data_IF_218569485134
#
_entry.id   IF_218569485134
#
_cell.length_a   1.000
_cell.length_b   1.000
_cell.length_c   1.000
_cell.angle_alpha   90.00
_cell.angle_beta   90.00
_cell.angle_gamma   90.00
#
_symmetry.space_group_name_H-M   'P 1'
#
loop_
_entity.id
_entity.type
_entity.pdbx_description
1 polymer ?
#
# COMPACT_ATOMS: atom_id res chain seq x y z
N UNK A 1 13.77 17.44 11.05
CA UNK A 1 14.45 16.49 9.80
C UNK A 1 14.83 16.95 8.64
N UNK A 2 16.23 16.89 7.61
CA UNK A 2 15.96 17.07 6.37
C UNK A 2 15.34 16.48 5.42
N UNK A 3 14.57 16.80 4.23
CA UNK A 3 13.94 16.48 3.44
C UNK A 3 14.13 14.64 3.08
N UNK A 4 15.30 14.63 3.01
CA UNK A 4 15.84 13.16 2.70
C UNK A 4 15.16 12.11 3.59
N UNK A 5 15.75 12.86 5.26
CA UNK A 5 15.55 12.07 6.22
C UNK A 5 14.22 11.56 6.38
N UNK A 6 13.47 12.85 6.36
CA UNK A 6 11.87 12.45 6.34
C UNK A 6 11.54 11.66 5.49
N UNK A 7 11.82 11.79 4.10
CA UNK A 7 11.86 10.20 3.05
C UNK A 7 12.21 9.39 3.26
N UNK A 8 13.45 9.37 3.96
CA UNK A 8 13.50 7.91 4.46
C UNK A 8 13.18 7.09 5.61
N UNK A 9 12.22 7.55 6.18
CA UNK A 9 11.61 7.28 6.98
C UNK A 9 10.05 6.99 7.04
N UNK A 10 9.60 7.45 5.88
CA UNK A 10 8.36 7.42 5.43
C UNK A 10 8.47 5.76 4.42
N UNK A 11 9.64 5.78 3.74
CA UNK A 11 10.02 4.47 3.03
C UNK A 11 9.85 2.86 4.43
N UNK A 12 10.94 3.84 5.37
CA UNK A 12 10.89 2.86 6.67
C UNK A 12 9.32 2.64 6.95
N UNK A 13 8.48 3.16 7.33
CA UNK A 13 7.12 2.90 7.84
C UNK A 13 6.57 2.15 6.53
N UNK A 14 6.51 2.47 5.37
CA UNK A 14 5.79 1.83 3.94
C UNK A 14 6.40 0.25 3.75
N UNK A 15 7.42 0.23 4.20
CA UNK A 15 8.08 -1.03 4.19
C UNK A 15 7.69 -1.95 5.49
N UNK A 16 7.55 -1.24 6.02
CA UNK A 16 7.07 -2.34 7.77
C UNK A 16 5.13 -2.40 7.36
N UNK A 17 4.71 -1.67 6.48
CA UNK A 17 3.39 -1.69 6.33
C UNK A 17 3.04 -2.99 5.13
N UNK A 18 3.98 -3.01 4.20
CA UNK A 18 3.64 -3.96 2.87
C UNK A 18 2.95 -5.88 3.89
N UNK A 19 4.01 -5.83 4.46
CA UNK A 19 4.22 -7.71 4.61
C UNK A 19 2.27 -7.57 5.91
N UNK A 20 1.92 -6.62 6.03
CA UNK A 20 0.56 -6.35 6.92
C UNK A 20 -0.29 -6.35 5.72
N UNK A 21 -0.64 -5.66 5.11
CA UNK A 21 -0.91 -5.36 3.62
C UNK A 21 -1.68 -6.59 2.65
N UNK A 22 0.30 -6.85 2.29
CA UNK A 22 -0.18 -8.44 2.05
C UNK A 22 -0.65 -10.15 2.20
N UNK A 23 -1.14 -9.69 3.34
CA UNK A 23 -2.03 -10.87 3.71
C UNK A 23 -3.31 -10.45 3.91
N UNK A 24 -4.17 -9.19 2.74
CA UNK A 24 -5.16 -9.41 2.06
C UNK A 24 -5.04 -9.46 0.47
N UNK A 25 -4.88 -10.58 0.45
CA UNK A 25 -4.94 -11.66 -1.38
C UNK A 25 -5.80 -10.98 -2.13
N UNK A 26 -6.85 -10.02 -1.67
CA UNK A 26 -7.80 -9.38 -2.22
C UNK A 26 -6.79 -8.02 -2.85
N UNK A 27 -6.07 -7.78 -2.66
CA UNK A 27 -5.04 -6.52 -2.89
C UNK A 27 -3.52 -6.94 -3.76
N UNK A 28 -3.82 -5.82 -4.72
CA UNK A 28 -2.07 -5.70 -5.07
C UNK A 28 -1.47 -4.28 -5.46
N UNK A 29 -0.45 -4.36 -5.18
CA UNK A 29 0.33 -2.73 -5.04
C UNK A 29 0.06 -1.98 -6.67
N UNK A 30 0.16 -0.97 -6.66
CA UNK A 30 0.19 -0.29 -7.79
C UNK A 30 0.74 0.83 -7.94
N UNK A 31 0.98 1.82 -8.83
CA UNK A 31 1.61 2.69 -9.07
C UNK A 31 3.28 3.34 -8.81
N UNK A 32 2.98 4.51 -8.78
CA UNK A 32 5.16 4.87 -7.90
C UNK A 32 5.58 4.35 -7.19
N UNK A 33 5.24 4.01 -6.10
CA UNK A 33 5.66 2.93 -4.80
C UNK A 33 5.98 1.54 -5.60
N UNK A 34 4.88 0.81 -6.12
CA UNK A 34 5.44 -0.35 -6.94
C UNK A 34 6.56 -0.26 -7.74
N UNK A 35 6.47 0.64 -8.59
CA UNK A 35 8.01 1.00 -9.54
C UNK A 35 9.15 1.70 -8.77
N UNK A 36 8.63 1.81 -8.10
CA UNK A 36 10.13 2.58 -7.04
C UNK A 36 10.60 1.60 -6.32
N UNK A 37 9.72 0.66 -5.23
CA UNK A 37 10.23 -0.45 -4.71
C UNK A 37 10.73 -1.70 -5.11
N UNK A 38 9.94 -2.35 -6.34
CA UNK A 38 9.88 -3.91 -6.98
C UNK A 38 10.24 -3.63 -8.22
N UNK A 39 10.54 -2.50 -9.32
CA UNK A 39 10.83 -2.81 -10.44
C UNK A 39 12.61 -2.25 -10.59
N UNK A 40 12.75 -0.77 -9.71
CA UNK A 40 13.92 0.24 -10.15
C UNK A 40 14.14 0.23 -8.66
N UNK A 41 14.77 0.62 -7.96
CA UNK A 41 16.01 1.26 -6.81
C UNK A 41 16.01 2.62 -6.60
N UNK A 42 14.35 2.95 -6.11
CA UNK A 42 14.27 4.63 -6.18
C UNK A 42 14.18 5.28 -6.93
N UNK A 43 13.96 5.79 -8.16
CA UNK A 43 14.16 6.52 -9.43
C UNK A 43 13.82 7.64 -9.10
N UNK A 44 12.72 7.53 -8.28
CA UNK A 44 11.50 9.29 -7.94
C UNK A 44 11.07 8.66 -6.15
N UNK A 45 10.80 10.11 -5.76
CA UNK A 45 10.08 10.19 -4.72
C UNK A 45 8.25 9.49 -4.72
N UNK A 46 8.10 8.55 -3.92
CA UNK A 46 6.90 7.98 -3.78
C UNK A 46 6.82 7.62 -2.82
N UNK A 47 6.12 7.53 -2.06
CA UNK A 47 5.72 7.32 -0.71
C UNK A 47 4.45 6.32 -0.20
N UNK A 48 3.29 6.82 -0.90
CA UNK A 48 2.10 6.83 -0.79
C UNK A 48 1.70 5.00 -1.45
N UNK A 49 0.90 3.87 -1.33
CA UNK A 49 0.09 2.62 -0.74
C UNK A 49 -0.94 2.93 -2.02
N UNK A 50 -0.77 2.56 -3.19
CA UNK A 50 -1.41 2.67 -4.28
C UNK A 50 -2.35 1.17 -4.39
N UNK A 51 -3.57 0.92 -4.20
CA UNK A 51 -3.97 -0.90 -4.34
C UNK A 51 -4.78 -1.13 -5.36
N UNK A 52 -4.64 -2.10 -5.93
CA UNK A 52 -6.10 -2.72 -6.37
C UNK A 52 -6.92 -3.64 -5.91
N UNK A 53 -8.09 -3.83 -6.10
CA UNK A 53 -9.12 -4.75 -5.69
C UNK A 53 -9.36 -5.86 -7.09
N UNK A 54 -8.49 -7.63 -6.45
CA UNK A 54 -8.51 -8.09 -7.83
C UNK A 54 -9.63 -9.22 -7.80
N UNK A 55 -10.76 -8.81 -6.67
CA UNK A 55 -11.93 -10.41 -7.28
C UNK A 55 -13.00 -9.34 -8.15
N UNK A 56 -13.04 -9.75 -9.29
CA UNK A 56 -14.48 -9.59 -9.85
C UNK A 56 -15.66 -9.79 -9.44
N UNK A 57 -16.07 -9.27 -8.04
CA UNK A 57 -17.27 -8.81 -7.36
C UNK A 57 -18.18 -7.92 -7.99
N UNK A 58 -19.72 -7.98 -7.96
CA UNK A 58 -20.30 -6.89 -8.25
C UNK A 58 -19.97 -5.58 -7.36
N UNK A 59 -20.25 -4.44 -7.31
CA UNK A 59 -19.74 -2.96 -6.98
C UNK A 59 -20.27 -3.54 -5.45
N UNK A 60 -21.40 -3.76 -4.83
CA UNK A 60 -21.94 -4.23 -3.37
C UNK A 60 -20.95 -4.92 -2.80
N UNK A 61 -20.62 -6.43 -3.19
CA UNK A 61 -19.45 -6.91 -2.67
C UNK A 61 -18.52 -6.70 -2.68
N UNK A 62 -17.96 -6.09 -4.09
CA UNK A 62 -16.62 -5.65 -3.51
C UNK A 62 -16.55 -4.13 -2.16
N UNK A 63 -17.29 -3.56 -2.54
CA UNK A 63 -17.59 -2.93 -1.67
C UNK A 63 -17.26 -3.01 0.24
N UNK A 64 -18.03 -3.84 0.53
CA UNK A 64 -17.66 -4.58 1.90
C UNK A 64 -17.00 -5.62 1.68
N UNK A 65 -16.00 -6.12 0.59
CA UNK A 65 -14.94 -6.95 0.98
C UNK A 65 -13.88 -6.19 1.52
N UNK A 66 -13.91 -4.74 0.84
CA UNK A 66 -12.71 -3.81 1.25
C UNK A 66 -12.95 -3.51 2.19
N UNK A 67 -14.03 -2.98 2.74
CA UNK A 67 -14.03 -2.05 3.95
C UNK A 67 -13.82 -3.39 5.12
N UNK A 68 -13.88 -4.33 4.96
CA UNK A 68 -13.60 -5.59 5.85
C UNK A 68 -11.99 -5.24 5.91
N UNK A 69 -11.27 -5.65 4.98
CA UNK A 69 -9.74 -5.67 5.05
C UNK A 69 -9.51 -4.65 5.33
N UNK A 70 -9.89 -3.39 5.06
CA UNK A 70 -9.13 -2.16 5.20
C UNK A 70 -9.13 -2.22 6.80
N UNK A 71 -10.46 -2.61 7.59
CA UNK A 71 -10.83 -2.57 8.92
C UNK A 71 -9.79 -3.89 9.72
N UNK A 72 -9.42 -5.24 9.08
CA UNK A 72 -8.66 -5.83 9.32
C UNK A 72 -6.74 -5.49 9.08
N UNK A 73 -6.53 -4.39 8.06
CA UNK A 73 -5.03 -4.32 8.27
C UNK A 73 -5.15 -2.97 9.04
N UNK A 74 -6.09 -2.08 9.79
CA UNK A 74 -5.92 -1.25 10.64
C UNK A 74 -5.68 -2.04 12.23
N UNK A 75 -6.55 -2.87 12.25
CA UNK A 75 -6.19 -3.68 13.40
C UNK A 75 -5.13 -4.43 13.54
N UNK A 76 -4.19 -4.87 12.31
CA UNK A 76 -2.79 -5.33 12.33
C UNK A 76 -1.83 -4.30 12.78
N UNK A 77 -1.78 -3.59 11.92
CA UNK A 77 -1.15 -2.13 11.76
C UNK A 77 -1.07 -1.85 13.49
N UNK A 78 -2.29 -1.66 14.02
CA UNK A 78 -2.28 -1.31 15.81
C UNK A 78 -1.75 -2.10 16.39
N UNK A 79 -1.91 -3.47 16.16
CA UNK A 79 -1.10 -4.51 17.11
C UNK A 79 0.34 -4.82 16.38
N UNK A 80 1.02 -4.72 15.55
CA UNK A 80 2.02 -5.04 14.93
C UNK A 80 3.27 -3.54 15.37
N UNK A 81 2.36 -2.40 15.43
CA UNK A 81 3.34 -1.09 15.15
C UNK A 81 3.27 -0.47 16.55
N UNK A 82 3.63 -0.55 17.75
CA UNK A 82 3.45 0.65 18.64
C UNK A 82 3.86 2.34 18.02
N UNK A 83 2.58 2.59 18.84
CA UNK A 83 2.65 3.93 18.92
C UNK A 83 1.84 4.86 17.56
N UNK A 84 2.13 4.02 16.54
CA UNK A 84 1.08 4.29 15.24
C UNK A 84 -0.61 4.61 15.32
N UNK A 85 -0.66 5.82 15.08
CA UNK A 85 -1.92 6.52 14.63
C UNK A 85 -2.64 5.77 13.17
N UNK A 86 -3.76 5.50 13.25
CA UNK A 86 -4.60 5.47 11.76
C UNK A 86 -5.85 6.12 11.91
N UNK A 87 -6.08 6.92 10.79
CA UNK A 87 -7.02 7.69 10.60
C UNK A 87 -7.77 7.07 8.89
N UNK A 88 -8.74 6.58 9.67
CA UNK A 88 -10.02 6.20 8.25
C UNK A 88 -10.92 7.19 7.93
N UNK A 89 -10.47 7.55 6.62
CA UNK A 89 -11.02 8.73 5.97
C UNK A 89 -11.82 8.15 4.84
N UNK A 90 -12.29 6.84 4.33
CA UNK A 90 -13.49 6.32 3.62
C UNK A 90 -14.85 6.92 3.96
N UNK A 91 -15.09 7.34 4.82
CA UNK A 91 -16.49 8.08 5.27
C UNK A 91 -16.89 9.29 4.34
N UNK A 92 -15.74 10.56 4.24
CA UNK A 92 -15.70 11.50 4.22
C UNK A 92 -15.52 11.92 2.35
N UNK A 93 -15.78 10.91 1.60
CA UNK A 93 -15.55 11.03 -0.18
C UNK A 93 -16.10 9.76 -0.29
N UNK A 94 -17.33 9.88 -0.68
CA UNK A 94 -18.41 8.55 -1.55
C UNK A 94 -17.60 7.61 -2.70
N UNK A 95 -16.15 7.86 -2.82
CA UNK A 95 -15.34 6.93 -4.16
C UNK A 95 -14.56 6.79 -3.46
N UNK A 96 -13.74 7.51 -2.41
CA UNK A 96 -12.07 7.10 -2.21
C UNK A 96 -12.40 6.07 -0.69
N UNK A 97 -11.41 4.83 -0.43
CA UNK A 97 -11.31 4.43 0.45
C UNK A 97 -9.36 5.21 0.87
N UNK A 98 -9.45 5.24 2.32
CA UNK A 98 -7.82 6.21 2.41
C UNK A 98 -7.99 6.11 3.60
N UNK A 99 -6.38 5.01 4.08
CA UNK A 99 -5.95 5.25 5.40
C UNK A 99 -4.96 6.07 5.65
N UNK A 100 -4.65 7.27 6.68
CA UNK A 100 -3.64 7.40 6.55
C UNK A 100 -2.56 7.25 8.26
N UNK A 101 -1.84 6.74 8.09
CA UNK A 101 -1.22 5.63 8.80
C UNK A 101 0.33 7.13 8.90
N UNK A 102 -0.06 7.24 10.62
CA UNK A 102 1.39 8.16 11.13
C UNK A 102 1.93 7.04 12.07
N UNK A 103 3.50 8.17 12.43
CA UNK A 103 3.54 6.82 13.27
C UNK A 103 5.06 8.45 13.83
N UNK A 104 4.94 9.06 15.20
CA UNK A 104 5.55 9.87 15.31
C UNK A 104 4.83 11.29 14.01
N UNK A 105 6.08 11.95 13.46
CA UNK A 105 5.96 12.96 12.34
C UNK A 105 5.61 12.33 10.95
N UNK A 106 5.67 11.20 10.82
CA UNK A 106 5.78 10.58 9.64
C UNK A 106 4.46 10.06 9.12
N UNK A 107 4.56 10.08 7.62
CA UNK A 107 3.01 9.74 7.56
C UNK A 107 3.09 9.11 5.83
N UNK A 108 2.14 7.51 6.06
CA UNK A 108 1.92 6.75 4.96
C UNK A 108 0.63 6.86 4.40
N UNK A 109 0.13 7.07 3.52
CA UNK A 109 -1.53 6.91 2.91
C UNK A 109 -1.60 5.46 2.04
N UNK A 110 -2.57 5.00 2.51
CA UNK A 110 -3.07 3.41 2.06
C UNK A 110 -4.08 3.93 1.33
N UNK A 111 -4.45 3.77 -0.13
CA UNK A 111 -5.49 4.26 -1.20
C UNK A 111 -5.66 3.21 -1.87
N UNK A 112 -7.32 3.11 -1.91
CA UNK A 112 -7.82 2.29 -3.20
C UNK A 112 -8.44 3.55 -4.19
N UNK A 113 -8.09 3.02 -5.67
CA UNK A 113 -8.34 3.61 -6.98
C UNK A 113 -9.64 3.38 -7.23
N UNK A 114 -10.75 4.31 -7.53
CA UNK A 114 -12.02 3.91 -7.33
C UNK A 114 -12.19 3.05 -9.37
N UNK A 115 -11.09 2.72 -10.00
CA UNK A 115 -11.66 2.15 -11.05
C UNK A 115 -11.36 0.27 -10.33
N UNK A 116 -12.92 0.24 -10.58
CA UNK A 116 -13.22 -1.24 -10.27
C UNK A 116 -13.36 -1.76 -11.66
N UNK A 117 -11.97 -1.74 -12.43
CA UNK A 117 -11.69 -2.64 -13.48
C UNK A 117 -10.40 -3.48 -12.80
N UNK A 118 -10.61 -4.72 -12.86
CA UNK A 118 -9.26 -5.69 -12.05
C UNK A 118 -8.18 -5.37 -13.26
N UNK A 119 -7.31 -5.78 -13.07
CA UNK A 119 -6.01 -5.77 -13.82
C UNK A 119 -6.00 -6.62 -15.13
N UNK A 120 -5.61 -5.90 -16.22
CA UNK A 120 -5.71 -6.73 -17.55
C UNK A 120 -4.94 -8.04 -17.48
N UNK A 121 -3.69 -7.59 -16.80
CA UNK A 121 -3.10 -8.95 -16.30
C UNK A 121 -2.89 -9.55 -14.96
N UNK A 122 -2.35 -11.10 -14.52
CA UNK A 122 -2.54 -11.08 -13.22
C UNK A 122 -1.38 -10.36 -12.32
N UNK A 123 -1.69 -9.97 -11.28
CA UNK A 123 -0.47 -9.16 -9.79
C UNK A 123 0.63 -10.83 -9.59
N UNK A 124 1.65 -10.21 -9.55
CA UNK A 124 2.98 -11.20 -9.17
C UNK A 124 3.68 -10.74 -7.78
N UNK A 125 3.56 -12.01 -7.63
CA UNK A 125 4.06 -11.57 -6.48
C UNK A 125 5.59 -11.50 -6.09
N UNK A 126 6.09 -10.55 -5.73
CA UNK A 126 7.11 -10.01 -5.81
C UNK A 126 8.12 -9.33 -4.46
N UNK A 127 9.15 -9.73 -4.10
CA UNK A 127 9.95 -9.17 -3.47
C UNK A 127 10.66 -7.66 -3.76
N UNK A 128 11.14 -6.75 -2.79
CA UNK A 128 11.47 -5.75 -2.98
C UNK A 128 12.88 -5.67 -3.65
N UNK A 129 12.95 -4.58 -4.50
CA UNK A 129 14.16 -5.03 -4.83
C UNK A 129 15.62 -4.55 -3.92
N UNK A 130 16.89 -5.67 -4.78
CA UNK A 130 18.14 -5.68 -3.59
C UNK A 130 18.30 -4.74 -2.65
N UNK A 131 18.50 -3.33 -3.53
CA UNK A 131 18.76 -2.08 -2.74
C UNK A 131 18.02 -1.39 -1.91
N UNK A 132 16.38 -1.50 -2.00
CA UNK A 132 15.64 -1.42 -1.12
C UNK A 132 15.83 -2.51 0.32
N UNK A 133 15.95 -3.61 -0.09
CA UNK A 133 15.89 -4.21 1.19
C UNK A 133 17.23 -4.02 1.85
N UNK A 134 18.09 -4.07 1.20
CA UNK A 134 19.61 -3.40 1.83
C UNK A 134 19.59 -1.99 2.74
N UNK A 135 18.97 -1.23 2.29
CA UNK A 135 18.35 0.02 3.31
C UNK A 135 17.35 -0.13 3.93
N UNK A 136 15.92 -0.33 3.41
CA UNK A 136 14.99 -0.52 4.25
C UNK A 136 14.42 -1.40 4.71
N UNK A 137 14.83 -2.86 4.93
CA UNK A 137 14.44 -4.27 5.01
C UNK A 137 13.86 -4.63 4.09
N UNK A 138 13.82 -6.01 4.16
CA UNK A 138 12.87 -7.19 3.56
C UNK A 138 11.18 -6.68 3.31
N UNK A 139 10.69 -6.78 2.37
CA UNK A 139 9.13 -6.78 1.89
C UNK A 139 8.96 -7.81 0.68
N UNK A 140 7.49 -8.19 0.54
CA UNK A 140 6.92 -9.04 -0.23
C UNK A 140 5.41 -9.05 -0.31
N UNK A 141 4.88 -8.45 -1.45
CA UNK A 141 3.43 -8.06 -2.15
C UNK A 141 3.21 -8.50 -2.89
N UNK A 142 1.80 -9.10 -3.41
CA UNK A 142 1.42 -8.88 -4.46
C UNK A 142 1.27 -7.70 -5.44
N UNK A 143 1.79 -7.64 -6.58
CA UNK A 143 2.54 -5.92 -7.26
C UNK A 143 1.27 -6.55 -8.68
N UNK A 144 1.02 -5.33 -9.46
CA UNK A 144 0.06 -5.03 -10.34
C UNK A 144 1.33 -5.68 -11.38
N UNK A 145 0.75 -6.39 -12.55
CA UNK A 145 1.76 -6.56 -13.66
C UNK A 145 2.18 -4.58 -14.34
N UNK A 146 3.50 -5.22 -14.86
CA UNK A 146 4.42 -3.61 -15.14
C UNK A 146 2.89 -2.85 -16.21
N UNK A 147 2.84 -3.18 -17.06
CA UNK A 147 1.58 -2.59 -18.12
C UNK A 147 0.33 -2.10 -17.71
N UNK A 148 -0.10 -3.23 -16.31
CA UNK A 148 -0.74 -1.87 -15.37
C UNK A 148 -0.77 -0.96 -14.33
N UNK A 149 0.97 -0.67 -14.64
CA UNK A 149 1.62 0.48 -13.59
C UNK A 149 1.69 1.74 -14.09
N UNK A 150 1.39 2.04 -15.90
CA UNK A 150 1.50 3.51 -16.37
C UNK A 150 0.20 3.71 -17.09
#
# INVERSE_FOLDING_TARGET
MSKKEEYAEQVRLLVRLLPIIDKEECFALKGGTAINLFYRPFPRLSVDIDLLYLPMDDRQTAWDNILAAFDRISTEIKASIPGVHIQNTTHHQQNSLRLIVSLGDVKVKIELSPVIRGSVFAAKKMEVHEAVEKEFGYAEILVASHPDLY
#
